data_IF_920486748460
#
_entry.id   IF_920486748460
#
_cell.length_a   1.000
_cell.length_b   1.000
_cell.length_c   1.000
_cell.angle_alpha   90.00
_cell.angle_beta   90.00
_cell.angle_gamma   90.00
#
_symmetry.space_group_name_H-M   'P 1'
#
loop_
_entity.id
_entity.type
_entity.pdbx_description
1 polymer ?
#
# COMPACT_ATOMS: atom_id res chain seq x y z
N UNK A 1 -6.39 10.87 8.90
CA UNK A 1 -4.77 11.46 9.07
C UNK A 1 -4.49 10.72 8.07
N UNK A 2 -3.29 11.59 7.55
CA UNK A 2 -2.88 11.29 5.89
C UNK A 2 -1.84 9.82 6.42
N UNK A 3 -2.29 8.60 5.64
CA UNK A 3 -1.99 7.16 5.84
C UNK A 3 0.13 7.36 6.25
N UNK A 4 0.72 8.48 5.77
CA UNK A 4 2.25 8.70 6.12
C UNK A 4 2.38 8.87 7.34
N UNK A 5 1.44 10.00 8.23
CA UNK A 5 1.43 9.96 9.16
C UNK A 5 1.39 9.42 10.39
N UNK A 6 -0.23 8.42 10.03
CA UNK A 6 -0.32 7.13 10.89
C UNK A 6 0.68 6.07 10.70
N UNK A 7 1.70 5.80 9.86
CA UNK A 7 2.72 4.94 9.91
C UNK A 7 4.13 5.42 10.49
N UNK A 8 4.27 6.83 10.59
CA UNK A 8 5.16 7.44 11.08
C UNK A 8 4.89 7.38 12.54
N UNK A 9 3.81 7.67 12.76
CA UNK A 9 3.53 7.62 14.43
C UNK A 9 3.28 5.82 14.79
N UNK A 10 3.03 4.95 14.45
CA UNK A 10 2.93 3.68 14.06
C UNK A 10 4.54 2.84 14.69
N UNK A 11 5.41 3.75 13.72
CA UNK A 11 6.91 3.23 13.98
C UNK A 11 7.14 3.76 15.17
N UNK A 12 6.87 4.71 15.09
CA UNK A 12 7.29 5.67 16.75
C UNK A 12 6.77 4.94 18.49
N UNK A 13 5.55 4.81 18.27
CA UNK A 13 5.06 3.57 18.99
C UNK A 13 5.51 1.88 19.61
N UNK A 14 6.23 1.48 18.13
CA UNK A 14 6.67 0.24 18.35
C UNK A 14 7.87 0.17 18.71
N UNK A 15 8.68 1.30 19.42
CA UNK A 15 9.81 1.57 19.73
C UNK A 15 10.11 1.16 21.41
N UNK A 16 10.71 -0.08 21.51
CA UNK A 16 10.48 -0.15 22.76
C UNK A 16 10.98 0.28 24.15
N UNK A 17 11.30 1.78 23.73
CA UNK A 17 11.38 3.12 24.87
C UNK A 17 10.12 3.86 24.70
N UNK A 18 9.45 3.92 24.01
CA UNK A 18 8.06 4.47 23.78
C UNK A 18 7.50 4.93 24.66
N UNK A 19 7.00 3.95 25.45
CA UNK A 19 6.09 3.80 26.42
C UNK A 19 6.97 4.86 27.56
N UNK A 20 7.75 4.30 28.18
CA UNK A 20 8.72 5.25 28.93
C UNK A 20 8.59 6.55 28.62
N UNK A 21 9.47 6.86 26.91
CA UNK A 21 9.46 8.22 27.01
C UNK A 21 8.43 9.26 27.02
N UNK A 22 6.99 8.61 26.57
CA UNK A 22 5.57 9.17 26.96
C UNK A 22 5.75 9.26 28.15
N UNK A 23 5.80 8.34 29.00
CA UNK A 23 5.34 8.61 30.72
C UNK A 23 6.30 10.08 31.20
N UNK A 24 7.58 10.24 30.87
CA UNK A 24 8.20 11.45 31.34
C UNK A 24 7.04 12.30 30.28
N UNK A 25 7.80 12.56 29.33
CA UNK A 25 6.80 13.93 28.80
C UNK A 25 5.34 14.02 29.44
N UNK A 26 4.40 13.28 30.51
CA UNK A 26 3.52 13.46 30.84
C UNK A 26 3.64 14.14 32.09
N UNK A 27 5.09 13.56 32.52
CA UNK A 27 5.12 13.86 33.97
C UNK A 27 5.87 15.37 34.09
N UNK A 28 6.68 15.51 33.01
CA UNK A 28 7.63 16.83 32.59
C UNK A 28 7.23 17.48 31.50
N UNK A 29 6.82 19.24 32.38
CA UNK A 29 6.24 20.04 31.64
C UNK A 29 6.73 20.66 30.75
N UNK A 30 8.73 20.47 30.62
CA UNK A 30 9.67 20.79 29.80
C UNK A 30 10.84 19.97 30.12
N UNK A 31 11.10 19.43 29.42
CA UNK A 31 12.33 18.27 29.24
C UNK A 31 13.06 18.57 27.64
N UNK A 32 14.21 18.75 27.73
CA UNK A 32 15.61 18.17 26.79
C UNK A 32 15.54 16.66 26.01
N UNK A 33 16.38 16.81 25.03
CA UNK A 33 17.28 15.38 24.27
C UNK A 33 17.82 14.76 25.47
N UNK A 34 18.70 15.80 26.37
CA UNK A 34 19.75 15.03 27.22
C UNK A 34 19.39 14.86 28.15
N UNK A 35 18.39 14.90 28.84
CA UNK A 35 17.89 15.28 30.28
C UNK A 35 16.70 13.76 29.98
N UNK A 36 16.11 13.23 28.76
CA UNK A 36 15.42 12.32 28.63
C UNK A 36 16.12 11.00 28.03
N UNK A 37 17.19 11.31 27.91
CA UNK A 37 18.28 10.18 27.70
C UNK A 37 19.22 9.65 28.49
N UNK A 38 19.04 11.02 29.25
CA UNK A 38 20.33 10.65 30.55
C UNK A 38 18.85 9.95 31.61
N UNK A 39 17.71 9.74 31.71
CA UNK A 39 16.65 9.14 32.41
C UNK A 39 16.35 7.87 32.29
N UNK A 40 16.29 7.31 30.76
CA UNK A 40 15.87 6.26 29.98
C UNK A 40 16.82 5.27 29.67
N UNK A 41 18.29 5.95 30.02
CA UNK A 41 19.63 4.97 29.05
C UNK A 41 19.62 5.25 27.74
N UNK A 42 19.32 6.27 27.32
CA UNK A 42 19.62 6.05 26.32
C UNK A 42 20.36 7.13 25.73
N UNK A 43 21.05 6.68 23.67
CA UNK A 43 21.89 7.30 23.20
C UNK A 43 20.84 8.78 22.86
N UNK A 44 22.01 10.12 23.55
CA UNK A 44 21.00 11.59 22.86
C UNK A 44 20.51 11.75 21.91
N UNK A 45 20.67 11.54 21.04
CA UNK A 45 20.72 11.22 19.72
C UNK A 45 19.14 10.13 19.29
N UNK A 46 18.95 9.59 20.14
CA UNK A 46 17.67 8.36 19.78
C UNK A 46 16.80 9.19 20.14
N UNK A 47 17.11 9.75 21.71
CA UNK A 47 16.12 11.01 22.40
C UNK A 47 15.31 11.65 21.65
N UNK A 48 16.50 12.50 20.71
CA UNK A 48 16.06 13.93 20.24
C UNK A 48 15.37 13.29 19.16
N UNK A 49 16.18 12.66 18.18
CA UNK A 49 15.05 12.05 16.84
C UNK A 49 13.67 11.79 16.99
N UNK A 50 13.49 10.96 18.03
CA UNK A 50 11.94 10.78 18.73
C UNK A 50 11.13 11.68 18.92
N UNK A 51 12.00 12.72 19.40
CA UNK A 51 11.22 13.86 20.37
C UNK A 51 10.89 14.82 19.26
N UNK A 52 11.77 15.21 17.82
CA UNK A 52 11.59 15.56 17.03
C UNK A 52 10.33 15.39 15.87
N UNK A 53 10.28 14.06 15.93
CA UNK A 53 9.40 13.16 15.17
C UNK A 53 7.99 13.59 15.65
N UNK A 54 8.14 13.81 16.87
CA UNK A 54 6.98 13.76 17.69
C UNK A 54 6.42 15.44 17.50
N UNK A 55 7.34 16.18 17.50
CA UNK A 55 7.12 17.66 16.91
C UNK A 55 6.58 17.74 15.99
N UNK A 56 7.09 17.32 14.68
CA UNK A 56 6.80 17.06 13.55
C UNK A 56 5.03 16.38 13.40
N UNK A 57 5.06 16.02 13.94
CA UNK A 57 3.31 15.55 14.17
C UNK A 57 2.49 16.21 14.94
N UNK A 58 3.20 17.10 15.87
CA UNK A 58 2.43 17.89 16.28
C UNK A 58 1.84 17.71 17.67
N UNK A 59 2.55 16.41 18.78
CA UNK A 59 2.09 15.96 19.64
C UNK A 59 3.24 16.68 20.72
N UNK A 60 4.34 16.68 20.10
CA UNK A 60 5.23 17.91 21.18
C UNK A 60 5.25 19.36 20.69
N UNK A 61 5.55 19.91 21.57
CA UNK A 61 5.83 21.50 21.27
C UNK A 61 7.46 21.56 21.43
N UNK A 62 8.20 21.90 20.34
CA UNK A 62 9.51 21.94 20.46
C UNK A 62 10.40 23.82 20.60
N UNK A 63 10.82 23.78 21.40
CA UNK A 63 10.70 25.05 21.80
C UNK A 63 12.72 25.38 21.68
N UNK A 64 13.07 26.56 21.10
CA UNK A 64 14.67 26.55 21.38
C UNK A 64 14.93 27.44 22.44
N UNK A 65 15.63 27.07 23.02
CA UNK A 65 16.58 27.79 24.18
C UNK A 65 17.82 28.38 24.45
N UNK A 66 18.16 29.58 24.78
CA UNK A 66 19.90 29.77 24.39
C UNK A 66 20.05 30.02 26.01
N UNK A 67 21.04 28.95 26.04
CA UNK A 67 21.70 29.34 27.29
C UNK A 67 23.31 29.42 27.12
N UNK A 68 24.00 30.38 27.83
CA UNK A 68 25.43 30.46 27.64
C UNK A 68 26.16 30.29 26.83
N UNK A 69 25.39 30.81 25.24
CA UNK A 69 26.17 30.77 23.49
C UNK A 69 26.02 29.36 22.84
N UNK A 70 25.17 28.48 23.41
CA UNK A 70 24.80 27.75 22.57
C UNK A 70 23.26 27.00 22.45
N UNK A 71 22.31 27.15 21.54
CA UNK A 71 21.47 26.89 20.95
C UNK A 71 20.54 25.47 21.45
N UNK A 72 19.80 25.19 22.59
CA UNK A 72 18.88 23.95 22.90
C UNK A 72 18.24 23.38 22.77
N UNK A 73 17.29 22.66 22.42
CA UNK A 73 15.66 22.56 22.48
C UNK A 73 15.65 21.71 23.57
N UNK A 74 13.95 21.88 23.97
CA UNK A 74 13.25 21.52 25.11
C UNK A 74 12.03 21.32 24.42
N UNK A 75 11.25 20.35 24.73
CA UNK A 75 10.05 19.46 24.65
C UNK A 75 8.99 19.25 25.57
N UNK A 76 7.43 19.75 25.37
CA UNK A 76 6.71 20.22 25.99
C UNK A 76 5.39 19.44 25.27
N UNK A 77 4.63 18.38 25.95
CA UNK A 77 3.62 17.38 25.80
C UNK A 77 2.54 18.53 25.13
N UNK A 78 2.03 18.62 23.50
CA UNK A 78 1.02 19.79 23.13
C UNK A 78 -0.51 18.66 23.77
N UNK A 79 -0.01 17.24 23.46
CA UNK A 79 -1.70 16.51 23.65
C UNK A 79 -1.87 15.59 24.52
N UNK A 80 -2.74 15.18 24.94
CA UNK A 80 -2.58 13.91 25.69
C UNK A 80 -3.24 12.73 25.54
N UNK A 81 -3.89 13.14 24.34
CA UNK A 81 -4.58 12.02 23.69
C UNK A 81 -4.06 11.96 22.31
N UNK A 82 -3.85 10.82 21.99
CA UNK A 82 -3.23 10.69 20.39
C UNK A 82 -4.43 9.75 19.88
N UNK A 83 -5.29 10.45 18.25
CA UNK A 83 -6.58 9.43 17.86
C UNK A 83 -6.06 9.30 16.01
N UNK A 84 -5.89 7.60 16.25
CA UNK A 84 -5.44 7.28 14.98
C UNK A 84 -6.51 6.73 13.99
N UNK A 85 -6.64 7.80 12.62
CA UNK A 85 -7.63 7.35 11.52
C UNK A 85 -7.14 6.87 10.94
N UNK A 86 -7.60 5.93 10.09
CA UNK A 86 -7.08 5.64 8.67
C UNK A 86 -8.45 5.15 7.99
N UNK A 87 -8.28 5.38 7.38
CA UNK A 87 -9.35 5.73 5.97
C UNK A 87 -8.68 4.89 5.46
N UNK A 88 -9.21 3.60 5.03
CA UNK A 88 -8.50 3.17 3.74
C UNK A 88 -9.52 2.46 2.88
N UNK A 89 -10.87 3.62 2.56
CA UNK A 89 -12.21 3.39 1.80
C UNK A 89 -11.41 4.17 0.31
N UNK A 90 -10.43 5.23 0.90
CA UNK A 90 -9.57 6.06 -0.33
C UNK A 90 -8.92 5.40 -1.38
N UNK A 91 -8.41 4.05 -0.64
CA UNK A 91 -7.98 3.21 -2.03
C UNK A 91 -9.18 1.87 -3.01
N UNK A 92 -10.33 2.52 -2.62
CA UNK A 92 -11.27 2.04 -3.39
C UNK A 92 -11.08 2.99 -4.74
N UNK A 93 -10.77 1.85 -5.66
CA UNK A 93 -11.42 2.51 -7.10
C UNK A 93 -12.42 3.54 -7.13
N UNK A 94 -12.26 5.02 -7.59
CA UNK A 94 -13.52 5.91 -7.01
C UNK A 94 -14.32 5.97 -8.70
N UNK A 95 -13.92 5.24 -9.37
CA UNK A 95 -14.99 5.00 -10.59
C UNK A 95 -14.88 3.28 -11.35
N UNK A 96 -15.43 2.82 -10.84
CA UNK A 96 -15.74 1.31 -11.46
C UNK A 96 -16.07 1.17 -12.77
N UNK A 97 -17.10 2.61 -13.33
CA UNK A 97 -17.59 2.03 -14.53
C UNK A 97 -16.62 2.33 -15.62
N UNK A 98 -16.42 3.70 -15.35
CA UNK A 98 -15.26 3.82 -16.99
C UNK A 98 -14.60 3.10 -17.23
N UNK A 99 -13.90 2.10 -16.29
CA UNK A 99 -13.00 1.05 -16.62
C UNK A 99 -13.31 -0.20 -16.94
N UNK A 100 -14.66 -0.35 -16.87
CA UNK A 100 -15.54 -1.65 -17.32
C UNK A 100 -15.84 -1.55 -18.60
N UNK A 101 -16.17 -0.53 -19.44
CA UNK A 101 -16.67 0.16 -20.69
C UNK A 101 -15.33 -0.60 -21.38
N UNK A 102 -13.81 -0.36 -20.99
CA UNK A 102 -12.52 -0.65 -21.63
C UNK A 102 -12.89 -2.11 -22.60
N UNK A 103 -12.57 -1.98 -23.95
CA UNK A 103 -12.82 -3.31 -24.84
C UNK A 103 -11.32 -3.88 -24.82
N UNK A 104 -11.34 -4.88 -24.30
CA UNK A 104 -10.58 -5.81 -23.99
C UNK A 104 -10.05 -7.28 -24.95
N UNK A 105 -9.14 -7.73 -25.18
CA UNK A 105 -9.25 -8.99 -25.64
C UNK A 105 -7.52 -9.66 -25.24
N UNK A 106 -7.35 -11.17 -25.25
CA UNK A 106 -6.04 -11.46 -25.29
C UNK A 106 -4.91 -10.87 -26.83
N UNK A 107 -3.79 -10.86 -26.47
CA UNK A 107 -2.81 -10.01 -27.25
C UNK A 107 -2.18 -11.29 -28.22
N UNK A 108 -2.27 -11.16 -28.74
CA UNK A 108 -1.23 -12.09 -29.95
C UNK A 108 -0.18 -12.61 -29.78
N UNK A 109 0.57 -13.78 -29.54
CA UNK A 109 1.92 -13.95 -29.24
C UNK A 109 2.43 -12.95 -28.25
N UNK A 110 1.78 -13.05 -27.07
CA UNK A 110 1.76 -12.23 -25.75
C UNK A 110 3.05 -13.82 -24.82
N UNK A 111 3.41 -14.68 -24.84
CA UNK A 111 3.92 -15.11 -24.54
C UNK A 111 3.64 -15.74 -23.14
N UNK A 112 2.35 -15.71 -22.47
CA UNK A 112 1.42 -16.03 -21.53
C UNK A 112 1.06 -17.23 -21.86
N UNK A 113 0.89 -18.42 -20.46
CA UNK A 113 -0.36 -20.01 -20.28
C UNK A 113 -0.88 -19.45 -19.07
N UNK A 114 -2.19 -19.77 -19.50
CA UNK A 114 -3.30 -19.76 -18.92
C UNK A 114 -3.14 -21.75 -18.36
N UNK A 115 -3.15 -21.72 -16.52
CA UNK A 115 -3.72 -23.15 -16.71
C UNK A 115 -4.70 -22.97 -15.95
N UNK A 116 -5.36 -24.04 -16.22
CA UNK A 116 -6.88 -24.37 -16.08
C UNK A 116 -6.98 -24.84 -14.55
N UNK A 117 -8.10 -24.24 -13.79
CA UNK A 117 -8.13 -24.92 -12.34
C UNK A 117 -8.95 -26.18 -12.29
N UNK A 118 -8.73 -27.46 -11.53
CA UNK A 118 -9.13 -28.36 -11.27
C UNK A 118 -10.83 -29.01 -11.72
N UNK A 119 -11.77 -27.62 -11.32
CA UNK A 119 -12.85 -27.39 -12.14
C UNK A 119 -13.15 -27.53 -13.44
N UNK A 120 -12.16 -26.73 -14.06
CA UNK A 120 -12.33 -26.89 -15.23
C UNK A 120 -13.23 -25.68 -15.95
N UNK A 121 -13.85 -25.23 -15.50
CA UNK A 121 -14.33 -23.51 -15.57
C UNK A 121 -13.90 -22.15 -15.15
N UNK A 122 -12.62 -22.27 -14.96
CA UNK A 122 -11.56 -20.90 -14.49
C UNK A 122 -9.70 -21.22 -14.49
N UNK A 123 -9.38 -20.79 -14.39
CA UNK A 123 -8.08 -20.28 -14.66
C UNK A 123 -7.55 -20.28 -13.06
N UNK A 124 -6.36 -20.82 -13.10
CA UNK A 124 -5.96 -20.79 -11.20
C UNK A 124 -4.58 -19.94 -11.70
N UNK A 125 -4.19 -20.25 -12.64
CA UNK A 125 -2.51 -19.13 -12.88
C UNK A 125 -2.63 -18.62 -14.18
N UNK A 126 -1.42 -17.39 -14.59
CA UNK A 126 -1.02 -16.96 -15.29
C UNK A 126 0.11 -17.12 -15.39
N UNK A 127 1.03 -17.24 -15.93
CA UNK A 127 2.77 -17.77 -16.32
C UNK A 127 3.44 -16.77 -17.85
N UNK A 128 4.17 -16.16 -17.52
CA UNK A 128 4.39 -15.33 -18.71
C UNK A 128 5.58 -15.16 -18.48
N UNK A 129 6.09 -15.22 -19.48
CA UNK A 129 8.03 -15.48 -19.90
C UNK A 129 7.87 -14.15 -21.01
N UNK A 130 9.39 -13.45 -20.15
CA UNK A 130 9.55 -12.14 -20.48
C UNK A 130 11.29 -12.44 -20.86
N UNK A 131 11.61 -12.20 -21.98
CA UNK A 131 12.85 -11.78 -22.44
C UNK A 131 13.18 -13.61 -23.05
N UNK A 132 14.39 -13.39 -23.77
CA UNK A 132 14.67 -14.65 -24.73
C UNK A 132 16.13 -15.39 -24.46
N UNK A 133 16.13 -16.47 -24.40
CA UNK A 133 17.61 -17.15 -24.12
C UNK A 133 17.41 -17.64 -22.97
N UNK A 134 18.88 -17.25 -22.35
CA UNK A 134 19.55 -17.53 -20.68
C UNK A 134 18.66 -16.60 -20.15
N UNK A 135 18.08 -15.00 -20.18
CA UNK A 135 17.47 -13.93 -19.76
C UNK A 135 15.95 -14.04 -19.44
N UNK A 136 15.45 -15.29 -19.97
CA UNK A 136 14.48 -15.40 -19.41
C UNK A 136 13.94 -15.64 -18.42
N UNK A 137 12.79 -14.50 -18.07
CA UNK A 137 12.32 -14.49 -16.77
C UNK A 137 11.03 -15.32 -16.48
N UNK A 138 10.91 -15.83 -15.61
CA UNK A 138 9.36 -16.44 -15.48
C UNK A 138 8.31 -15.74 -14.54
N UNK A 139 7.05 -14.50 -14.77
CA UNK A 139 6.54 -14.11 -13.82
C UNK A 139 5.00 -15.12 -14.09
N UNK A 140 4.53 -15.84 -12.89
CA UNK A 140 3.58 -16.03 -11.97
C UNK A 140 2.97 -15.60 -11.37
N UNK A 141 1.67 -15.32 -11.94
CA UNK A 141 0.17 -14.37 -10.93
C UNK A 141 -0.39 -15.58 -10.53
N UNK A 142 -0.89 -15.63 -9.42
CA UNK A 142 -1.87 -16.78 -8.70
C UNK A 142 -3.41 -16.03 -8.81
N UNK A 143 -4.44 -16.72 -9.24
CA UNK A 143 -5.59 -15.72 -9.82
C UNK A 143 -6.49 -16.06 -8.71
N UNK A 144 -7.40 -15.01 -8.44
CA UNK A 144 -8.37 -15.57 -7.12
C UNK A 144 -9.53 -15.64 -8.40
N UNK A 145 -10.75 -16.63 -7.67
CA UNK A 145 -11.90 -17.26 -8.58
C UNK A 145 -12.30 -16.53 -8.96
N UNK A 146 -12.59 -15.27 -8.61
CA UNK A 146 -13.10 -14.44 -9.72
C UNK A 146 -12.33 -13.94 -11.15
N UNK A 147 -11.22 -13.66 -10.75
CA UNK A 147 -10.00 -13.62 -11.89
C UNK A 147 -9.94 -14.35 -12.52
N UNK A 148 -10.04 -15.56 -12.24
CA UNK A 148 -9.84 -17.19 -12.90
C UNK A 148 -10.85 -17.74 -13.88
N UNK A 149 -12.25 -16.82 -13.25
CA UNK A 149 -13.62 -17.05 -14.14
C UNK A 149 -13.46 -16.01 -15.22
N UNK A 150 -13.46 -14.66 -14.54
CA UNK A 150 -13.08 -13.54 -16.36
C UNK A 150 -12.54 -13.89 -16.98
N UNK A 151 -10.69 -14.13 -16.90
CA UNK A 151 -9.89 -14.43 -17.78
C UNK A 151 -10.68 -15.88 -18.67
N UNK A 152 -11.13 -16.84 -18.47
CA UNK A 152 -11.46 -17.89 -18.63
C UNK A 152 -12.30 -17.74 -20.00
N UNK A 153 -12.79 -16.31 -19.71
CA UNK A 153 -14.15 -15.75 -21.18
C UNK A 153 -13.39 -14.67 -21.39
N UNK A 154 -12.49 -14.49 -21.43
CA UNK A 154 -11.36 -13.74 -21.86
C UNK A 154 -11.41 -13.84 -23.64
N UNK A 155 -11.76 -12.90 -24.74
CA UNK A 155 -11.94 -13.15 -26.02
C UNK A 155 -10.40 -13.65 -26.62
N UNK A 156 -10.44 -14.69 -27.39
CA UNK A 156 -8.82 -15.18 -27.71
C UNK A 156 -8.34 -14.46 -28.66
N UNK A 157 -7.02 -13.79 -29.38
CA UNK A 157 -5.99 -13.28 -30.03
C UNK A 157 -7.08 -13.14 -31.22
N UNK A 158 -6.99 -12.11 -32.23
CA UNK A 158 -7.77 -11.39 -33.03
C UNK A 158 -9.31 -11.74 -33.47
N UNK A 159 -9.82 -12.27 -32.05
CA UNK A 159 -11.37 -12.45 -32.08
C UNK A 159 -12.05 -10.77 -31.92
N UNK A 160 -13.02 -10.80 -31.68
CA UNK A 160 -13.54 -9.33 -31.89
C UNK A 160 -13.77 -8.95 -29.71
N UNK A 161 -13.07 -7.86 -30.11
CA UNK A 161 -13.21 -7.64 -28.57
C UNK A 161 -14.07 -7.35 -27.15
N UNK A 162 -14.29 -7.52 -26.17
CA UNK A 162 -15.78 -7.48 -25.87
C UNK A 162 -15.34 -6.82 -24.56
N UNK A 163 -16.09 -5.35 -23.92
CA UNK A 163 -16.03 -5.41 -23.18
C UNK A 163 -16.23 -5.74 -21.32
N UNK A 164 -15.05 -5.24 -20.83
CA UNK A 164 -15.04 -5.98 -19.02
C UNK A 164 -15.98 -6.32 -18.78
N UNK A 165 -16.86 -5.25 -18.66
CA UNK A 165 -18.42 -5.60 -17.97
C UNK A 165 -19.05 -6.81 -18.70
N UNK A 166 -18.94 -7.04 -19.98
CA UNK A 166 -19.73 -8.00 -20.61
C UNK A 166 -19.03 -9.33 -20.76
N UNK A 167 -17.94 -9.58 -20.39
CA UNK A 167 -17.00 -10.62 -19.98
C UNK A 167 -17.45 -10.70 -18.64
N UNK A 168 -17.61 -9.93 -17.17
CA UNK A 168 -17.65 -10.17 -16.33
C UNK A 168 -19.67 -10.70 -15.73
N UNK A 169 -20.33 -10.08 -16.79
CA UNK A 169 -21.40 -10.88 -16.96
C UNK A 169 -21.77 -12.18 -17.44
N UNK A 170 -20.64 -12.55 -18.67
CA UNK A 170 -20.33 -14.05 -18.96
C UNK A 170 -19.73 -14.87 -18.05
N UNK A 171 -19.31 -14.13 -17.21
CA UNK A 171 -18.35 -15.18 -15.94
C UNK A 171 -19.32 -14.89 -14.86
N UNK A 172 -20.80 -15.01 -14.81
CA UNK A 172 -21.43 -14.40 -13.42
C UNK A 172 -21.23 -13.76 -12.13
N UNK A 173 -20.09 -12.58 -12.96
CA UNK A 173 -19.92 -12.02 -11.88
C UNK A 173 -20.18 -10.80 -11.71
N UNK A 174 -20.75 -10.33 -10.22
CA UNK A 174 -21.12 -9.28 -10.06
C UNK A 174 -20.66 -8.49 -9.53
N UNK A 175 -21.03 -6.97 -9.39
CA UNK A 175 -20.30 -5.64 -9.42
C UNK A 175 -19.19 -5.12 -8.60
N UNK A 176 -19.68 -5.98 -6.88
CA UNK A 176 -18.41 -6.20 -6.06
C UNK A 176 -17.13 -6.84 -6.45
N UNK A 177 -16.77 -7.41 -7.75
CA UNK A 177 -15.25 -7.68 -8.01
C UNK A 177 -14.98 -7.02 -9.42
N UNK A 178 -15.73 -5.85 -9.26
CA UNK A 178 -15.41 -5.23 -10.58
C UNK A 178 -13.85 -4.45 -9.96
N UNK A 179 -13.41 -4.28 -8.96
CA UNK A 179 -12.00 -3.75 -8.99
C UNK A 179 -10.89 -4.47 -8.49
N UNK A 180 -11.36 -5.85 -8.22
CA UNK A 180 -10.25 -7.32 -8.08
C UNK A 180 -9.96 -7.48 -10.03
N UNK A 181 -11.09 -7.08 -10.37
CA UNK A 181 -11.03 -7.38 -12.26
C UNK A 181 -10.85 -6.38 -12.88
N UNK A 182 -10.89 -5.15 -12.20
CA UNK A 182 -9.58 -3.52 -13.07
C UNK A 182 -8.03 -4.10 -12.76
N UNK A 183 -7.57 -4.39 -11.75
CA UNK A 183 -6.32 -4.84 -10.87
C UNK A 183 -5.76 -5.58 -11.79
N UNK A 184 -6.55 -6.71 -12.28
CA UNK A 184 -5.65 -7.95 -12.86
C UNK A 184 -5.51 -7.62 -14.45
N UNK A 185 -6.67 -7.19 -15.00
CA UNK A 185 -6.54 -6.12 -16.30
C UNK A 185 -5.66 -5.33 -16.34
N UNK A 186 -5.24 -4.82 -15.52
CA UNK A 186 -4.39 -3.32 -15.75
C UNK A 186 -2.94 -4.01 -15.33
N UNK A 187 -2.87 -5.51 -14.73
CA UNK A 187 -1.40 -5.99 -14.75
C UNK A 187 -1.04 -6.12 -15.59
N UNK A 188 -2.36 -7.58 -16.57
CA UNK A 188 -1.88 -8.23 -17.88
C UNK A 188 -1.84 -7.27 -18.90
N UNK A 189 -2.47 -5.91 -18.59
CA UNK A 189 -1.94 -5.17 -20.12
C UNK A 189 -0.61 -4.23 -19.73
N UNK A 190 -0.25 -4.25 -19.03
CA UNK A 190 1.60 -3.67 -18.30
C UNK A 190 2.24 -5.37 -18.63
N UNK A 191 1.95 -6.31 -18.33
CA UNK A 191 2.83 -7.49 -18.53
C UNK A 191 2.31 -7.59 -20.61
N UNK A 192 1.71 -7.07 -20.68
CA UNK A 192 1.47 -7.06 -22.86
C UNK A 192 0.60 -8.31 -23.19
N UNK A 193 0.18 -9.25 -21.87
CA UNK A 193 -0.83 -10.08 -22.25
C UNK A 193 -2.11 -9.88 -22.74
N UNK A 194 -3.06 -8.78 -22.39
CA UNK A 194 -4.11 -8.22 -22.94
C UNK A 194 -3.89 -6.94 -23.36
N UNK A 195 -4.67 -6.43 -24.94
CA UNK A 195 -5.01 -5.44 -25.24
C UNK A 195 -5.65 -4.78 -25.23
N UNK A 196 -6.14 -3.22 -25.02
CA UNK A 196 -6.89 -2.67 -25.23
C UNK A 196 -7.14 -2.19 -26.42
N UNK A 197 -8.66 -1.83 -27.01
CA UNK A 197 -8.81 -1.35 -28.34
C UNK A 197 -10.20 -0.15 -28.38
#
# INVERSE_FOLDING_TARGET
MKYEKVARLGALLAKDYSEDLFKLLVNYQDISASEAASRLSLHIRTAQDFLDNLAELGIVEKTEVYEKKRPYFRYNLAKTEINMNLDLSVYKNENPGEGLARLVREKAENGANFTVARAGDEFSNVTIWEGTGRERQEHKISLTSPQGKFLFHLPFPKSRPSSIAKIMEKAALGEEFSGEIQDIVDELIRLEVIEVL
#
